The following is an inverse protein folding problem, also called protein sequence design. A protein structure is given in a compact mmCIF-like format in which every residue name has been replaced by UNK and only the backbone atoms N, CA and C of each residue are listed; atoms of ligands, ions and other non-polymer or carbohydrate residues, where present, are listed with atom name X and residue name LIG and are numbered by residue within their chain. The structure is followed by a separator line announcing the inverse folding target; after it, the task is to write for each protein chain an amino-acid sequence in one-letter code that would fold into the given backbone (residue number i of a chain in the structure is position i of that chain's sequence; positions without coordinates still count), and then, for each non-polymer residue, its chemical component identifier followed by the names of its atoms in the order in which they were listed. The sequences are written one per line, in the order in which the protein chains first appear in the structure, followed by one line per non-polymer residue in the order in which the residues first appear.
data_IF_897909331887
#
_entry.id   IF_897909331887
#
_cell.length_a   1.000
_cell.length_b   1.000
_cell.length_c   1.000
_cell.angle_alpha   90.00
_cell.angle_beta   90.00
_cell.angle_gamma   90.00
#
_symmetry.space_group_name_H-M   'P 1'
#
loop_
_entity.id
_entity.type
_entity.pdbx_description
1 polymer ?
#
# COMPACT_ATOMS: atom_id res chain seq x y z
N UNK A 1 -2.98 5.85 -7.36
CA UNK A 1 -2.62 4.60 -7.45
C UNK A 1 -2.91 3.29 -8.12
N UNK A 2 -1.83 2.96 -8.64
CA UNK A 2 -2.02 2.43 -10.00
C UNK A 2 -1.42 0.48 -9.75
N UNK A 3 -1.46 -0.54 -10.22
CA UNK A 3 -1.37 -1.62 -10.12
C UNK A 3 -0.13 -1.98 -11.22
N UNK A 4 -0.48 -1.09 -12.04
CA UNK A 4 0.87 -0.79 -13.51
C UNK A 4 2.29 -0.93 -12.81
N UNK A 5 2.19 -0.09 -11.49
CA UNK A 5 3.43 -0.33 -10.69
C UNK A 5 4.40 -0.94 -9.79
N UNK A 6 3.51 -2.17 -9.81
CA UNK A 6 3.56 -3.49 -9.35
C UNK A 6 4.11 -4.43 -10.05
N UNK A 7 3.35 -4.58 -11.83
CA UNK A 7 4.00 -4.92 -12.39
C UNK A 7 5.35 -4.06 -13.25
N UNK A 8 5.52 -2.91 -13.00
CA UNK A 8 6.99 -3.18 -13.61
C UNK A 8 7.62 -3.16 -12.46
N UNK A 9 7.65 -3.20 -11.28
CA UNK A 9 8.62 -4.04 -10.26
C UNK A 9 8.90 -5.41 -10.62
N UNK A 10 7.64 -6.18 -11.12
CA UNK A 10 7.78 -7.61 -11.26
C UNK A 10 8.96 -7.55 -12.57
N UNK A 11 8.94 -6.82 -13.22
CA UNK A 11 9.76 -6.97 -14.36
C UNK A 11 10.82 -6.32 -14.46
N UNK A 12 11.06 -5.43 -13.79
CA UNK A 12 12.81 -5.07 -13.39
C UNK A 12 13.38 -5.56 -12.16
N UNK A 13 13.43 -6.29 -11.20
CA UNK A 13 13.44 -7.22 -10.27
C UNK A 13 13.20 -8.44 -10.12
N UNK A 14 14.36 -9.43 -9.64
CA UNK A 14 14.28 -10.27 -9.48
C UNK A 14 13.07 -11.04 -8.33
N UNK A 15 12.21 -12.15 -8.12
CA UNK A 15 11.42 -12.13 -7.71
C UNK A 15 12.02 -12.61 -5.98
N UNK A 16 13.21 -12.86 -6.09
CA UNK A 16 13.88 -13.11 -4.63
C UNK A 16 14.11 -11.71 -3.87
N UNK A 17 14.08 -10.62 -4.38
CA UNK A 17 13.54 -9.06 -3.92
C UNK A 17 12.20 -8.48 -3.23
N UNK A 18 11.64 -8.92 -4.46
CA UNK A 18 10.07 -8.93 -3.21
C UNK A 18 9.24 -10.18 -3.15
N UNK A 19 9.70 -11.21 -3.85
CA UNK A 19 8.62 -12.63 -3.21
C UNK A 19 6.73 -12.26 -4.05
N UNK A 20 6.72 -11.56 -4.93
CA UNK A 20 5.76 -11.30 -5.69
C UNK A 20 5.36 -12.53 -6.27
N UNK A 21 4.30 -12.86 -6.92
CA UNK A 21 3.96 -13.74 -8.31
C UNK A 21 3.08 -13.12 -8.92
N UNK A 22 2.79 -13.37 -10.42
CA UNK A 22 1.60 -12.49 -11.11
C UNK A 22 0.31 -13.08 -10.60
N UNK A 23 0.24 -14.11 -9.98
CA UNK A 23 -0.76 -14.75 -9.49
C UNK A 23 -1.07 -13.57 -8.01
N UNK A 24 -0.53 -12.96 -6.99
CA UNK A 24 -0.12 -12.28 -6.47
C UNK A 24 -0.90 -11.12 -6.65
N UNK A 25 -1.07 -10.39 -7.99
CA UNK A 25 -1.10 -9.15 -8.55
C UNK A 25 -2.72 -9.36 -9.52
N UNK A 26 -3.15 -10.59 -9.42
CA UNK A 26 -4.55 -11.01 -9.90
C UNK A 26 -5.81 -9.77 -9.03
N UNK A 27 -6.12 -9.26 -10.04
CA UNK A 27 -7.49 -8.52 -9.46
C UNK A 27 -8.61 -8.79 -8.78
N UNK A 28 -8.69 -9.88 -9.76
CA UNK A 28 -10.19 -10.61 -9.29
C UNK A 28 -10.07 -11.57 -8.24
N UNK A 29 -8.81 -11.51 -7.55
CA UNK A 29 -8.71 -12.48 -6.12
C UNK A 29 -8.71 -11.50 -5.32
N UNK A 30 -9.69 -10.92 -4.90
CA UNK A 30 -10.07 -10.00 -3.89
C UNK A 30 -9.96 -10.48 -2.57
N UNK A 31 -9.69 -11.77 -2.14
CA UNK A 31 -9.74 -12.61 -0.95
C UNK A 31 -8.25 -13.01 -0.58
N UNK A 32 -7.60 -12.45 -1.26
CA UNK A 32 -5.62 -13.40 -1.48
C UNK A 32 -5.26 -12.23 0.10
N UNK A 33 -5.30 -12.48 0.83
CA UNK A 33 -4.63 -11.84 2.06
C UNK A 33 -3.17 -12.13 2.30
N UNK A 34 -2.88 -12.84 1.66
CA UNK A 34 -1.03 -13.49 1.38
C UNK A 34 -0.39 -12.23 0.59
N UNK A 35 -1.43 -12.87 -0.51
CA UNK A 35 -0.80 -11.56 -1.51
C UNK A 35 -0.61 -10.23 -1.08
N UNK A 36 -1.68 -9.76 -0.87
CA UNK A 36 -1.87 -8.26 -0.09
C UNK A 36 -1.12 -7.83 1.02
N UNK A 37 -0.73 -9.11 2.02
CA UNK A 37 -0.01 -8.91 2.85
C UNK A 37 1.79 -8.50 2.20
N UNK A 38 2.07 -9.34 1.12
CA UNK A 38 3.28 -9.86 0.36
C UNK A 38 3.48 -8.02 -0.30
N UNK A 39 2.17 -7.61 -1.16
CA UNK A 39 2.37 -6.37 -1.59
C UNK A 39 3.04 -4.93 -0.71
N UNK A 40 2.41 -5.31 0.76
CA UNK A 40 2.53 -4.11 1.66
C UNK A 40 4.08 -4.34 2.46
N UNK A 41 4.92 -5.25 1.76
CA UNK A 41 6.48 -5.35 2.74
C UNK A 41 6.80 -4.38 2.08
N UNK A 42 7.71 -4.28 3.56
CA UNK A 42 8.86 -3.06 3.47
C UNK A 42 10.04 -3.12 2.30
N UNK A 43 10.56 -4.54 1.72
CA UNK A 43 10.65 -4.81 0.80
C UNK A 43 9.62 -4.26 -0.75
N UNK A 44 9.18 -4.66 -1.17
CA UNK A 44 7.96 -4.29 -2.27
C UNK A 44 8.12 -2.74 -2.29
N UNK A 45 8.06 -1.69 -0.71
CA UNK A 45 7.57 -0.53 -0.87
C UNK A 45 9.53 -0.04 -0.98
N UNK A 46 10.75 -0.39 -0.51
CA UNK A 46 11.77 -0.07 -0.94
C UNK A 46 11.84 -0.05 -2.33
N UNK A 47 11.74 -0.96 -3.36
CA UNK A 47 11.85 -1.02 -4.58
C UNK A 47 10.89 -0.39 -5.44
N UNK A 48 9.99 -0.17 -4.78
CA UNK A 48 8.90 1.47 -5.63
C UNK A 48 9.56 2.61 -6.26
N UNK A 49 10.39 2.99 -4.74
CA UNK A 49 10.70 4.40 -4.72
C UNK A 49 11.76 4.09 -6.01
N UNK A 50 12.23 3.25 -6.83
CA UNK A 50 12.96 3.78 -8.38
C UNK A 50 12.05 3.36 -9.61
N UNK A 51 10.66 3.39 -9.32
CA UNK A 51 9.87 3.20 -10.18
C UNK A 51 9.32 4.98 -9.63
N UNK A 52 9.36 5.15 -11.32
CA UNK A 52 8.55 6.49 -11.92
C UNK A 52 7.09 6.45 -11.08
N UNK A 53 7.09 7.94 -10.70
CA UNK A 53 5.15 8.51 -10.41
C UNK A 53 4.80 7.46 -9.43
N UNK A 54 5.74 6.51 -8.67
CA UNK A 54 4.76 5.60 -7.56
C UNK A 54 4.64 6.33 -6.60
N UNK A 55 4.78 7.44 -6.18
CA UNK A 55 5.05 8.13 -4.71
C UNK A 55 3.68 7.73 -4.00
N UNK A 56 2.57 7.63 -4.85
CA UNK A 56 1.05 7.26 -4.37
C UNK A 56 0.41 5.98 -4.34
N UNK A 57 1.45 4.92 -4.71
CA UNK A 57 1.01 3.65 -4.18
C UNK A 57 1.71 3.48 -3.07
N UNK A 58 2.65 3.65 -2.87
CA UNK A 58 4.25 3.66 -1.90
C UNK A 58 3.13 4.20 -0.75
N UNK A 59 2.94 5.32 -0.66
CA UNK A 59 2.03 5.89 0.50
C UNK A 59 1.19 4.86 0.72
N UNK A 60 -0.10 4.68 0.20
CA UNK A 60 -1.14 3.78 0.34
C UNK A 60 -0.31 2.52 0.34
N UNK A 61 0.51 1.61 0.37
CA UNK A 61 1.02 0.56 0.92
C UNK A 61 2.05 0.47 2.40
N UNK A 62 2.24 1.75 2.41
CA UNK A 62 2.62 2.36 3.59
C UNK A 62 1.59 2.24 4.76
N UNK A 63 0.65 2.81 4.58
CA UNK A 63 -0.83 3.03 5.32
C UNK A 63 -1.31 1.48 5.34
N UNK A 64 -1.42 0.84 4.21
CA UNK A 64 -2.02 -0.68 4.68
C UNK A 64 -1.03 -1.67 5.70
N UNK A 65 0.34 -1.30 5.25
CA UNK A 65 1.38 -1.59 6.01
C UNK A 65 1.43 -1.54 7.56
N UNK A 66 1.02 -0.61 7.33
CA UNK A 66 0.99 -0.05 8.92
C UNK A 66 -0.26 -0.47 10.02
N UNK A 67 -1.35 -0.54 9.14
CA UNK A 67 -2.42 -1.30 9.32
C UNK A 67 -2.26 -2.49 9.81
N UNK A 68 -1.35 -3.49 9.05
CA UNK A 68 -1.30 -4.74 9.22
C UNK A 68 -0.20 -5.13 10.65
N UNK A 69 0.68 -4.00 10.50
CA UNK A 69 1.41 -4.05 11.67
C UNK A 69 1.03 -4.10 12.90
N UNK A 70 0.14 -2.93 13.03
CA UNK A 70 -0.73 -2.65 13.94
C UNK A 70 -1.61 -3.40 15.01
N UNK A 71 -1.85 -4.46 14.39
CA UNK A 71 -3.03 -5.69 14.18
C UNK A 71 -2.36 -7.02 14.45
N UNK A 72 -1.66 -7.47 13.56
CA UNK A 72 -1.21 -8.77 13.50
C UNK A 72 0.43 -9.11 14.04
N UNK A 73 1.21 -8.15 14.17
CA UNK A 73 2.91 -7.97 14.30
C UNK A 73 2.80 -8.22 15.83
N UNK A 74 3.08 -9.11 16.57
CA UNK A 74 3.17 -9.78 17.58
C UNK A 74 4.17 -8.85 18.66
N UNK A 75 5.44 -8.74 17.98
CA UNK A 75 6.51 -8.35 18.32
C UNK A 75 6.56 -6.59 18.83
N UNK A 76 5.54 -5.79 18.11
CA UNK A 76 5.59 -4.03 18.66
C UNK A 76 4.99 -4.12 19.84
N UNK A 77 5.32 -3.22 20.27
CA UNK A 77 4.74 -2.89 21.57
C UNK A 77 3.57 -1.99 21.60
N UNK A 78 2.54 -1.58 22.58
CA UNK A 78 1.38 -0.88 22.25
C UNK A 78 1.74 0.61 21.62
N UNK A 79 2.58 0.96 22.46
CA UNK A 79 2.95 2.81 21.60
C UNK A 79 3.58 2.54 20.32
N UNK A 80 3.96 1.68 19.85
CA UNK A 80 3.99 1.59 18.30
C UNK A 80 2.93 1.38 17.24
N UNK A 81 2.23 0.66 18.05
CA UNK A 81 0.44 0.38 17.57
C UNK A 81 -0.22 1.46 17.31
N UNK A 82 0.03 1.91 18.73
CA UNK A 82 -1.31 2.91 18.51
C UNK A 82 -0.49 4.34 17.54
N UNK A 83 1.07 4.44 17.14
CA UNK A 83 1.70 5.11 16.33
C UNK A 83 0.94 4.59 14.80
N UNK A 84 1.35 3.80 14.80
CA UNK A 84 1.03 3.01 13.13
C UNK A 84 -0.89 3.41 12.77
N UNK A 85 -1.74 2.83 14.07
CA UNK A 85 -2.89 3.43 13.52
C UNK A 85 -3.00 4.89 13.31
N UNK A 86 -2.78 5.79 14.30
CA UNK A 86 -3.04 7.24 14.33
C UNK A 86 -2.20 7.50 13.35
N UNK A 87 -1.39 7.85 12.85
CA UNK A 87 -0.52 7.97 11.47
C UNK A 87 -1.44 7.28 10.10
N UNK A 88 -2.10 6.28 10.59
CA UNK A 88 -2.64 5.94 8.87
C UNK A 88 -4.34 6.68 9.17
N UNK A 89 -4.49 6.50 10.03
CA UNK A 89 -6.03 7.38 10.11
C UNK A 89 -6.03 8.69 9.79
N UNK A 90 -4.98 9.81 10.02
CA UNK A 90 -4.50 11.04 10.20
C UNK A 90 -4.21 11.03 8.65
N UNK A 91 -3.14 10.55 7.80
CA UNK A 91 -3.33 10.11 6.39
C UNK A 91 -4.68 10.11 5.55
N UNK A 92 -5.27 9.53 6.07
CA UNK A 92 -6.58 9.08 5.55
C UNK A 92 -7.59 10.41 5.90
N UNK A 93 -7.08 10.98 6.62
CA UNK A 93 -8.24 11.96 6.74
C UNK A 93 -7.87 13.03 6.15
N UNK A 94 -6.27 13.53 5.91
CA UNK A 94 -6.08 14.57 5.31
C UNK A 94 -6.22 14.23 3.45
N UNK A 95 -6.08 12.87 3.18
CA UNK A 95 -6.58 12.45 1.85
C UNK A 95 -8.34 12.57 1.46
N UNK A 96 -9.11 12.74 2.41
CA UNK A 96 -10.67 13.06 2.25
C UNK A 96 -10.82 14.26 2.07
N UNK A 97 -9.98 14.86 3.26
CA UNK A 97 -10.04 16.46 2.97
C UNK A 97 -9.92 17.09 1.35
N UNK A 98 -8.76 16.82 0.78
CA UNK A 98 -7.78 16.86 -0.28
C UNK A 98 -9.60 16.34 -1.22
N UNK A 99 -9.68 15.44 -1.61
CA UNK A 99 -10.86 14.41 -2.57
C UNK A 99 -12.19 15.62 -2.43
N UNK A 100 -12.49 16.01 -1.07
CA UNK A 100 -13.51 16.80 -0.85
C UNK A 100 -13.40 18.23 -1.57
N UNK A 101 -12.58 18.94 -1.31
CA UNK A 101 -11.70 20.14 -2.32
C UNK A 101 -11.83 19.89 -3.91
N UNK A 102 -11.91 19.07 -3.88
CA UNK A 102 -11.42 18.47 -5.78
C UNK A 102 -12.78 17.83 -6.00
N UNK A 103 -14.09 18.48 -6.85
CA UNK A 103 -14.76 17.85 -7.02
C UNK A 103 -14.74 17.02 -8.12
N UNK A 104 -14.13 17.09 -8.89
CA UNK A 104 -13.73 16.53 -9.98
C UNK A 104 -13.06 14.58 -9.79
N UNK A 105 -12.80 15.11 -7.78
CA UNK A 105 -11.56 13.59 -7.50
C UNK A 105 -13.31 12.26 -6.90
N UNK A 106 -14.91 13.08 -7.29
CA UNK A 106 -15.83 12.77 -6.39
C UNK A 106 -16.08 11.79 -6.89
N UNK A 107 -17.44 10.81 -7.08
CA UNK A 107 -17.86 9.92 -7.63
C UNK A 107 -18.73 10.57 -7.82
N UNK A 108 -19.81 11.43 -7.63
CA UNK A 108 -20.76 12.35 -7.92
C UNK A 108 -20.75 12.78 -9.18
N UNK A 109 -19.25 12.71 -9.82
CA UNK A 109 -19.28 13.67 -11.06
C UNK A 109 -18.05 12.75 -12.20
N UNK A 110 -18.00 11.40 -11.66
CA UNK A 110 -17.19 10.51 -12.64
C UNK A 110 -18.41 8.88 -12.30
#
# INVERSE_FOLDING_TARGET
VSISHLFQLTELYSKDKHLLTTTDLNPDDKMNFNAAEKMCSDQVIELLKNIPDSQGTISFLKIMNNVLKSYLNKTIGVKERLYCLWHSVYLLRIWRCSVMKNNDLTLKNN
#
